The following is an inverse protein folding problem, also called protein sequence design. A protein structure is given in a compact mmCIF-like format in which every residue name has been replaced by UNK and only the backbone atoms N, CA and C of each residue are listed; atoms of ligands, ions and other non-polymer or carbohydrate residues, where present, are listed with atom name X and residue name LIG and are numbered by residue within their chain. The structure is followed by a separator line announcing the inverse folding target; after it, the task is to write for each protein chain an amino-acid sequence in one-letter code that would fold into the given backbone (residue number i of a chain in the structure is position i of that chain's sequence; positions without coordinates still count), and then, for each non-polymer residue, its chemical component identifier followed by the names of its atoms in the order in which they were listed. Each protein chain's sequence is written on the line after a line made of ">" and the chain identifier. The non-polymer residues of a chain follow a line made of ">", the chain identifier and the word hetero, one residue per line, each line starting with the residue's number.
data_IF_771820986184
#
_entry.id   IF_771820986184
#
_cell.length_a   1.000
_cell.length_b   1.000
_cell.length_c   1.000
_cell.angle_alpha   90.00
_cell.angle_beta   90.00
_cell.angle_gamma   90.00
#
_symmetry.space_group_name_H-M   'P 1'
#
loop_
_entity.id
_entity.type
_entity.pdbx_description
1 polymer ?
#
# COMPACT_ATOMS: atom_id res chain seq x y z
N UNK A 1 18.68 22.00 43.79
CA UNK A 1 18.99 22.15 42.52
C UNK A 1 18.42 21.31 41.65
N UNK A 2 18.10 19.52 42.25
CA UNK A 2 17.88 18.27 41.82
C UNK A 2 16.90 18.62 40.55
N UNK A 3 15.72 19.14 41.29
CA UNK A 3 13.93 18.94 41.15
C UNK A 3 13.80 19.23 39.39
N UNK A 4 14.26 20.43 38.68
CA UNK A 4 14.72 20.92 37.76
C UNK A 4 15.09 20.51 36.55
N UNK A 5 15.99 20.14 36.59
CA UNK A 5 17.00 18.80 35.86
C UNK A 5 16.57 17.22 36.07
N UNK A 6 15.81 17.13 37.09
CA UNK A 6 14.89 15.61 37.02
C UNK A 6 13.71 15.60 36.20
N UNK A 7 13.30 16.86 36.26
CA UNK A 7 12.10 17.27 35.30
C UNK A 7 12.10 17.23 33.96
N UNK A 8 13.58 17.89 33.63
CA UNK A 8 13.88 18.01 32.16
C UNK A 8 14.54 16.93 31.35
N UNK A 9 14.63 15.99 32.59
CA UNK A 9 15.25 14.48 32.39
C UNK A 9 14.63 13.36 31.56
N UNK A 10 13.23 13.63 32.53
CA UNK A 10 11.50 12.78 31.99
C UNK A 10 11.08 13.73 31.00
N UNK A 11 11.10 14.61 30.52
CA UNK A 11 10.82 15.44 29.26
C UNK A 11 11.67 14.88 28.48
N UNK A 12 12.78 14.75 28.10
CA UNK A 12 13.62 14.54 27.46
C UNK A 12 13.59 12.57 26.56
N UNK A 13 13.26 11.94 27.88
CA UNK A 13 12.94 10.41 27.86
C UNK A 13 12.02 9.96 27.18
N UNK A 14 10.74 11.19 27.74
CA UNK A 14 9.53 10.90 27.21
C UNK A 14 9.26 11.29 25.82
N UNK A 15 9.94 12.34 25.41
CA UNK A 15 10.43 13.17 23.85
C UNK A 15 11.31 11.58 22.97
N UNK A 16 11.92 11.34 23.40
CA UNK A 16 12.90 10.20 23.17
C UNK A 16 12.03 8.71 22.72
N UNK A 17 11.35 8.48 23.41
CA UNK A 17 10.62 7.36 23.60
C UNK A 17 9.58 7.87 22.72
N UNK A 18 8.72 8.85 22.55
CA UNK A 18 7.70 8.83 21.47
C UNK A 18 8.29 9.03 19.72
N UNK A 19 9.32 9.47 19.61
CA UNK A 19 10.05 9.57 18.34
C UNK A 19 10.48 8.53 18.30
N UNK A 20 10.75 7.61 19.10
CA UNK A 20 11.40 5.73 18.78
C UNK A 20 10.32 5.62 18.07
N UNK A 21 8.69 5.27 18.86
CA UNK A 21 7.81 4.56 18.41
C UNK A 21 6.95 5.63 17.25
N UNK A 22 7.21 6.86 16.63
CA UNK A 22 6.33 7.33 15.64
C UNK A 22 5.90 6.89 14.80
N UNK A 23 6.60 5.87 14.19
CA UNK A 23 6.41 5.14 13.12
C UNK A 23 4.74 3.99 13.33
N UNK A 24 5.18 3.11 14.48
CA UNK A 24 4.06 2.34 14.84
C UNK A 24 3.02 2.71 14.89
N UNK A 25 3.15 4.12 15.86
CA UNK A 25 2.13 5.10 16.10
C UNK A 25 1.09 5.33 14.61
N UNK A 26 1.86 5.89 13.48
CA UNK A 26 1.76 5.99 12.28
C UNK A 26 0.86 5.20 11.47
N UNK A 27 1.35 3.74 11.59
CA UNK A 27 1.08 2.39 11.11
C UNK A 27 -0.81 1.88 11.71
N UNK A 28 -0.51 2.24 13.16
CA UNK A 28 -2.11 2.12 13.92
C UNK A 28 -2.87 3.13 13.51
N UNK A 29 -2.69 4.36 13.49
CA UNK A 29 -3.41 5.67 12.47
C UNK A 29 -3.85 5.08 11.30
N UNK A 30 -2.67 4.58 10.69
CA UNK A 30 -3.03 4.33 9.27
C UNK A 30 -4.44 3.06 8.74
N UNK A 31 -4.11 2.37 9.93
CA UNK A 31 -4.90 1.10 10.03
C UNK A 31 -6.60 1.39 10.98
N UNK A 32 -6.39 2.06 11.43
CA UNK A 32 -7.54 2.66 12.12
C UNK A 32 -8.26 3.28 10.67
N UNK A 33 -7.85 4.30 10.22
CA UNK A 33 -8.63 5.28 8.99
C UNK A 33 -9.08 4.23 8.00
N UNK A 34 -8.37 3.11 7.81
CA UNK A 34 -8.90 2.28 6.60
C UNK A 34 -9.91 1.17 7.66
N UNK A 35 -10.26 0.99 8.71
CA UNK A 35 -10.61 0.29 9.41
C UNK A 35 -12.24 0.87 9.42
N UNK A 36 -11.93 2.36 9.66
CA UNK A 36 -13.26 3.51 10.03
C UNK A 36 -13.78 4.06 8.71
N UNK A 37 -13.24 3.66 7.81
CA UNK A 37 -12.98 4.42 6.14
C UNK A 37 -13.16 5.72 6.18
N UNK A 38 -12.43 6.65 7.45
CA UNK A 38 -12.36 7.80 7.25
C UNK A 38 -11.34 8.14 6.38
N UNK A 39 -11.75 8.74 5.32
CA UNK A 39 -10.95 9.40 3.85
C UNK A 39 -10.58 10.87 4.17
N UNK A 40 -10.93 11.97 5.53
CA UNK A 40 -10.58 12.74 5.93
C UNK A 40 -9.08 12.29 6.57
N UNK A 41 -9.00 11.72 7.81
CA UNK A 41 -7.76 10.76 8.37
C UNK A 41 -6.83 10.62 7.39
N UNK A 42 -7.53 9.67 6.17
CA UNK A 42 -6.62 9.06 5.50
C UNK A 42 -5.57 10.03 4.42
N UNK A 43 -6.07 11.22 3.69
CA UNK A 43 -5.33 12.05 3.13
C UNK A 43 -4.50 12.82 4.07
N UNK A 44 -4.40 12.74 5.82
CA UNK A 44 -3.20 13.61 6.65
C UNK A 44 -2.32 12.32 6.69
N UNK A 45 -2.68 10.92 6.84
CA UNK A 45 -1.81 10.00 6.78
C UNK A 45 -1.20 9.63 5.48
N UNK A 46 -1.86 9.78 4.02
CA UNK A 46 -1.28 8.91 3.38
C UNK A 46 -1.48 9.87 2.14
N UNK A 47 0.05 9.95 1.54
CA UNK A 47 -0.06 10.33 0.01
C UNK A 47 -1.02 9.61 -1.05
N UNK A 48 -2.30 10.03 -0.93
CA UNK A 48 -2.90 9.26 -1.72
C UNK A 48 -2.86 9.29 -3.29
N UNK A 49 -1.93 10.57 -3.83
CA UNK A 49 -1.57 10.59 -5.33
C UNK A 49 -0.55 10.41 -5.75
N UNK A 50 0.77 9.46 -4.85
CA UNK A 50 1.72 8.63 -5.35
C UNK A 50 0.96 7.40 -5.67
N UNK A 51 0.32 7.06 -4.47
CA UNK A 51 0.18 5.29 -4.49
C UNK A 51 -1.23 5.13 -5.50
N UNK A 52 -2.08 5.77 -5.98
CA UNK A 52 -2.70 6.20 -7.42
C UNK A 52 -1.91 5.98 -8.28
N UNK A 53 -1.09 6.53 -8.64
CA UNK A 53 -0.37 6.83 -9.89
C UNK A 53 0.25 5.17 -9.91
N UNK A 54 0.98 4.72 -8.74
CA UNK A 54 1.37 3.97 -8.75
C UNK A 54 0.66 2.47 -8.95
N UNK A 55 -0.64 2.37 -8.57
CA UNK A 55 -1.47 1.17 -8.19
C UNK A 55 -2.11 1.49 -10.06
N UNK A 56 -1.97 3.02 -10.55
CA UNK A 56 -2.37 2.99 -12.39
C UNK A 56 -1.68 2.40 -13.35
N UNK A 57 -0.28 2.46 -13.15
CA UNK A 57 0.61 2.07 -13.82
C UNK A 57 0.79 0.88 -13.37
N UNK A 58 0.75 -0.23 -12.60
CA UNK A 58 0.44 -1.49 -12.40
C UNK A 58 -0.94 -2.02 -13.00
N UNK A 59 -1.74 -1.60 -12.91
CA UNK A 59 -3.38 -2.07 -13.84
C UNK A 59 -3.36 -1.89 -14.73
N UNK A 60 -2.76 -0.88 -15.57
CA UNK A 60 -2.61 -0.70 -16.97
C UNK A 60 -1.76 -1.56 -17.68
N UNK A 61 -0.33 -2.25 -16.97
CA UNK A 61 0.71 -3.41 -17.39
C UNK A 61 -0.51 -4.34 -17.24
N UNK A 62 -1.20 -5.22 -16.44
CA UNK A 62 -1.96 -5.81 -16.50
C UNK A 62 -3.20 -5.68 -17.16
N UNK A 63 -3.24 -5.03 -17.69
CA UNK A 63 -4.46 -4.84 -18.97
C UNK A 63 -3.44 -4.85 -20.10
N UNK A 64 -2.35 -4.67 -20.67
CA UNK A 64 -1.72 -4.85 -21.56
C UNK A 64 -1.50 -6.31 -21.90
N UNK A 65 -0.82 -7.02 -20.98
CA UNK A 65 -0.80 -8.10 -20.70
C UNK A 65 -1.89 -8.87 -21.01
N UNK A 66 -3.36 -8.72 -20.75
CA UNK A 66 -4.70 -9.53 -20.50
C UNK A 66 -5.05 -9.24 -22.30
N UNK A 67 -4.99 -8.14 -22.90
CA UNK A 67 -5.17 -7.71 -24.26
C UNK A 67 -4.40 -8.77 -24.87
N UNK A 68 -2.80 -8.89 -24.55
CA UNK A 68 -2.28 -9.91 -25.60
C UNK A 68 -2.47 -11.03 -25.36
N UNK A 69 -2.81 -11.51 -24.67
CA UNK A 69 -3.62 -12.94 -24.42
C UNK A 69 -4.11 -13.19 -25.26
N UNK A 70 -5.48 -12.23 -24.99
CA UNK A 70 -7.41 -12.36 -25.78
C UNK A 70 -6.88 -12.23 -27.29
N UNK A 71 -5.59 -11.20 -27.60
CA UNK A 71 -5.68 -10.72 -29.16
C UNK A 71 -5.23 -12.20 -29.68
N UNK A 72 -4.91 -13.17 -29.15
CA UNK A 72 -4.67 -15.12 -30.17
C UNK A 72 -6.11 -15.67 -30.13
N UNK A 73 -7.09 -14.68 -29.61
CA UNK A 73 -8.81 -15.55 -29.73
C UNK A 73 -9.41 -14.57 -30.70
N UNK A 74 -9.91 -13.15 -30.38
CA UNK A 74 -10.10 -11.89 -30.98
C UNK A 74 -9.28 -10.76 -30.69
N UNK A 75 -8.89 -10.14 -31.76
CA UNK A 75 -8.02 -9.01 -32.00
C UNK A 75 -9.10 -7.74 -31.04
N UNK A 76 -10.29 -7.52 -32.10
CA UNK A 76 -11.07 -6.88 -31.93
C UNK A 76 -11.67 -6.60 -30.48
N UNK A 77 -12.22 -7.96 -30.12
CA UNK A 77 -12.97 -7.75 -28.77
C UNK A 77 -11.86 -7.44 -28.13
N UNK A 78 -10.60 -7.98 -27.57
CA UNK A 78 -9.20 -7.46 -27.06
C UNK A 78 -8.91 -6.03 -27.16
N UNK A 79 -9.05 -5.73 -27.84
CA UNK A 79 -8.86 -3.93 -28.09
C UNK A 79 -9.74 -2.88 -27.61
N UNK A 80 -10.97 -3.20 -27.82
CA UNK A 80 -12.09 -2.97 -27.10
C UNK A 80 -12.06 -2.95 -25.54
N UNK A 81 -12.14 -4.21 -24.59
CA UNK A 81 -11.96 -4.60 -23.24
C UNK A 81 -10.62 -3.59 -23.16
N UNK A 82 -9.64 -3.95 -23.69
CA UNK A 82 -8.43 -3.09 -23.01
C UNK A 82 -8.57 -1.48 -23.28
N UNK A 83 -9.81 -0.77 -24.47
CA UNK A 83 -9.80 0.54 -24.46
C UNK A 83 -11.21 0.33 -23.13
N UNK A 84 -11.94 -0.21 -23.06
CA UNK A 84 -13.08 0.04 -21.58
C UNK A 84 -12.35 -0.10 -20.57
N UNK A 85 -12.00 -1.06 -20.52
CA UNK A 85 -11.15 -1.17 -19.02
C UNK A 85 -9.78 0.18 -18.75
N UNK A 86 -8.98 0.80 -19.59
CA UNK A 86 -8.30 1.64 -19.63
C UNK A 86 -9.04 3.15 -18.78
N UNK A 87 -10.28 3.41 -19.29
CA UNK A 87 -11.36 3.99 -18.81
C UNK A 87 -11.36 3.99 -17.85
N UNK A 88 -11.48 3.00 -16.99
CA UNK A 88 -11.65 2.10 -15.36
C UNK A 88 -10.19 2.46 -14.36
N UNK A 89 -9.46 2.78 -14.94
CA UNK A 89 -7.86 2.94 -14.37
C UNK A 89 -8.05 3.67 -13.16
N UNK A 90 -8.51 4.59 -13.57
CA UNK A 90 -8.20 6.49 -12.99
C UNK A 90 -9.04 5.75 -11.56
N UNK A 91 -10.26 5.29 -11.75
CA UNK A 91 -11.31 5.22 -10.42
C UNK A 91 -10.88 4.19 -9.98
N UNK A 92 -10.39 2.65 -10.36
CA UNK A 92 -9.74 1.53 -9.70
C UNK A 92 -8.44 1.77 -8.76
N UNK A 93 -7.30 2.45 -9.24
CA UNK A 93 -6.33 3.18 -8.58
C UNK A 93 -6.70 3.96 -7.52
N UNK A 94 -8.12 4.57 -7.91
CA UNK A 94 -8.53 5.65 -6.62
C UNK A 94 -9.14 4.97 -5.23
N UNK A 95 -9.99 4.00 -6.15
CA UNK A 95 -10.34 3.20 -4.37
C UNK A 95 -8.98 2.15 -3.96
N UNK A 96 -8.28 1.80 -4.49
CA UNK A 96 -6.90 1.44 -4.38
C UNK A 96 -5.94 1.83 -3.67
N UNK A 97 -5.53 3.21 -3.60
CA UNK A 97 -5.18 3.98 -2.65
C UNK A 97 -5.94 4.79 -1.47
N UNK A 98 -7.39 4.26 -2.09
CA UNK A 98 -8.11 4.86 -0.74
C UNK A 98 -8.28 3.75 0.61
N UNK A 99 -8.79 4.63 1.92
CA UNK A 99 -8.90 3.32 3.28
C UNK A 99 -9.57 2.12 2.78
N UNK A 100 -10.23 2.06 1.83
CA UNK A 100 -11.18 1.03 1.62
C UNK A 100 -10.16 -0.10 0.82
N UNK A 101 -9.59 -0.15 -0.05
CA UNK A 101 -8.75 -0.57 -1.35
C UNK A 101 -7.35 -0.79 -0.76
N UNK A 102 -6.79 0.30 0.44
CA UNK A 102 -5.47 -0.09 0.70
C UNK A 102 -4.73 -1.52 1.18
N UNK A 103 -5.79 -2.13 1.93
CA UNK A 103 -5.48 -3.84 1.98
C UNK A 103 -5.06 -4.49 0.90
N UNK A 104 -5.43 -4.15 -0.24
CA UNK A 104 -5.80 -5.28 -1.02
C UNK A 104 -4.54 -4.55 -1.95
N UNK A 105 -4.62 -3.26 -1.97
CA UNK A 105 -2.87 -2.97 -2.71
C UNK A 105 -1.81 -3.49 -1.76
N UNK A 106 -1.82 -3.02 -0.69
CA UNK A 106 -0.46 -3.94 0.19
C UNK A 106 -0.30 -5.26 -0.45
N UNK A 107 -1.30 -6.02 0.14
CA UNK A 107 -1.37 -7.40 -0.60
C UNK A 107 -0.74 -8.03 -1.87
N UNK A 108 -0.97 -6.78 -3.04
CA UNK A 108 -0.67 -7.28 -4.16
C UNK A 108 -1.94 -8.08 -5.12
N UNK A 109 -3.35 -8.22 -4.10
CA UNK A 109 -4.48 -8.31 -4.76
C UNK A 109 -5.04 -7.31 -5.32
N UNK A 110 -4.56 -7.38 -6.94
CA UNK A 110 -5.32 -5.73 -7.63
C UNK A 110 -6.47 -6.27 -8.59
N UNK A 111 -6.67 -7.36 -8.46
CA UNK A 111 -7.97 -8.07 -9.39
C UNK A 111 -9.09 -8.19 -8.47
N UNK A 112 -9.31 -8.60 -7.45
CA UNK A 112 -9.99 -8.57 -6.51
C UNK A 112 -11.35 -7.33 -6.35
N UNK A 113 -11.87 -7.24 -5.88
CA UNK A 113 -12.75 -6.25 -5.75
C UNK A 113 -12.56 -5.32 -4.24
N UNK A 114 -11.56 -4.23 -4.94
CA UNK A 114 -10.90 -3.16 -3.77
C UNK A 114 -12.18 -3.03 -2.72
N UNK A 115 -13.45 -2.90 -2.89
CA UNK A 115 -14.52 -2.99 -2.14
C UNK A 115 -15.13 -3.73 -1.40
N UNK A 116 -14.55 -5.49 -1.57
CA UNK A 116 -14.36 -6.40 -0.71
C UNK A 116 -14.06 -6.54 0.73
N UNK A 117 -14.40 -7.36 1.29
CA UNK A 117 -13.50 -7.76 2.90
C UNK A 117 -12.38 -7.67 2.41
N UNK A 118 -11.40 -7.48 3.59
CA UNK A 118 -9.90 -8.10 3.66
C UNK A 118 -10.09 -10.02 4.17
N UNK A 119 -9.28 -10.30 3.16
CA UNK A 119 -9.63 -11.79 3.16
C UNK A 119 -8.59 -11.96 3.93
N UNK A 120 -8.10 -11.78 4.97
CA UNK A 120 -7.79 -12.42 6.13
C UNK A 120 -7.20 -11.48 7.46
N UNK A 121 -6.82 -11.33 8.59
CA UNK A 121 -6.58 -11.01 10.19
C UNK A 121 -5.21 -10.72 10.56
N UNK A 122 -4.19 -11.14 9.31
CA UNK A 122 -3.17 -11.82 9.52
C UNK A 122 -1.85 -10.73 8.47
N UNK A 123 -0.94 -10.11 8.63
CA UNK A 123 0.47 -9.86 7.97
C UNK A 123 0.12 -7.94 7.46
N UNK A 124 -0.07 -8.19 5.56
CA UNK A 124 -0.53 -7.22 5.11
C UNK A 124 -2.10 -6.73 4.97
N UNK A 125 -2.84 -7.86 5.42
CA UNK A 125 -4.32 -8.05 5.58
C UNK A 125 -4.49 -7.16 7.07
N UNK A 126 -4.00 -7.16 7.91
CA UNK A 126 -3.98 -7.18 9.20
C UNK A 126 -3.50 -5.28 9.05
N UNK A 127 -2.94 -4.70 8.43
CA UNK A 127 -1.77 -3.87 8.45
C UNK A 127 -0.72 -4.09 9.86
N UNK A 128 -0.30 -5.13 10.11
CA UNK A 128 0.40 -5.64 11.32
C UNK A 128 2.31 -5.71 10.52
N UNK A 129 2.41 -4.65 9.98
CA UNK A 129 4.13 -4.69 9.59
C UNK A 129 5.05 -4.67 10.46
N UNK A 130 6.11 -5.26 10.11
CA UNK A 130 7.91 -4.78 10.69
C UNK A 130 8.48 -3.78 10.59
N UNK A 131 8.68 -2.43 11.64
CA UNK A 131 9.00 -1.28 11.07
C UNK A 131 10.62 -1.68 10.86
N UNK A 132 11.29 -0.82 10.32
CA UNK A 132 12.69 -0.79 9.79
C UNK A 132 12.91 0.63 9.70
N UNK A 133 13.26 1.14 10.32
CA UNK A 133 14.20 2.33 10.38
C UNK A 133 15.39 2.34 9.15
N UNK A 134 15.20 3.77 8.36
CA UNK A 134 16.32 3.84 7.24
C UNK A 134 17.05 5.01 7.68
N UNK A 135 16.48 6.28 8.59
CA UNK A 135 17.24 7.40 8.79
C UNK A 135 15.87 7.95 10.09
N UNK A 136 16.65 8.98 10.64
CA UNK A 136 16.05 9.80 11.60
C UNK A 136 14.24 10.31 11.20
N UNK A 137 13.85 10.34 9.48
CA UNK A 137 13.20 11.40 8.61
C UNK A 137 12.22 9.98 7.89
N UNK A 138 12.92 8.85 8.59
CA UNK A 138 12.47 7.30 6.91
C UNK A 138 12.23 6.43 7.98
N UNK A 139 11.12 5.80 7.45
CA UNK A 139 10.69 3.99 7.95
C UNK A 139 10.19 3.47 6.80
N UNK A 140 11.11 2.11 6.73
CA UNK A 140 9.77 1.51 5.85
C UNK A 140 8.95 0.26 6.73
N UNK A 141 8.39 -0.10 6.38
CA UNK A 141 7.09 -1.57 6.98
C UNK A 141 7.02 -1.86 5.98
N UNK A 142 7.49 -3.12 6.46
CA UNK A 142 7.65 -4.76 5.65
C UNK A 142 6.43 -5.40 6.29
N UNK A 143 5.46 -5.90 5.16
CA UNK A 143 4.45 -6.60 5.09
C UNK A 143 4.78 -7.99 4.31
N UNK A 144 3.85 -9.05 5.21
CA UNK A 144 3.80 -10.42 3.86
C UNK A 144 2.35 -10.71 4.13
N UNK A 145 1.79 -11.18 2.63
CA UNK A 145 0.74 -11.94 2.25
C UNK A 145 0.45 -13.12 2.51
N UNK A 146 -0.03 -13.24 3.47
CA UNK A 146 -0.29 -14.88 4.08
C UNK A 146 -0.72 -15.92 3.60
N UNK A 147 -1.22 -15.47 2.36
CA UNK A 147 -1.59 -16.43 1.36
C UNK A 147 -0.64 -17.06 0.26
N UNK A 148 0.17 -16.01 -0.24
CA UNK A 148 1.34 -15.52 -1.77
C UNK A 148 2.62 -16.00 -1.15
N UNK A 149 2.53 -15.72 -0.11
CA UNK A 149 4.24 -14.93 0.66
C UNK A 149 4.68 -13.74 0.00
N UNK A 150 4.45 -13.11 -0.34
CA UNK A 150 4.67 -11.69 -1.13
C UNK A 150 5.19 -10.93 0.23
N UNK A 151 6.31 -10.27 -0.46
CA UNK A 151 6.74 -9.17 0.89
C UNK A 151 6.24 -7.47 0.08
N UNK A 152 5.83 -7.12 0.33
CA UNK A 152 5.49 -5.46 0.12
C UNK A 152 6.16 -4.92 1.48
N UNK A 153 6.32 -3.34 1.17
CA UNK A 153 6.93 -2.17 1.87
C UNK A 153 6.12 -1.02 1.62
N UNK A 154 5.59 -0.49 2.64
CA UNK A 154 5.40 1.18 2.81
C UNK A 154 6.17 1.56 3.72
N UNK A 155 6.76 2.82 2.95
CA UNK A 155 7.33 4.07 2.80
C UNK A 155 6.77 5.47 3.60
N UNK A 156 6.90 5.06 5.11
CA UNK A 156 6.73 6.68 6.12
C UNK A 156 8.12 7.53 6.07
N UNK A 157 7.39 8.78 6.04
CA UNK A 157 8.25 9.75 5.82
C UNK A 157 7.44 10.92 7.08
N UNK A 158 8.91 11.36 8.15
CA UNK A 158 8.39 12.11 9.30
C UNK A 158 7.98 13.45 8.36
N UNK A 159 7.25 14.16 8.53
CA UNK A 159 6.35 15.63 7.54
C UNK A 159 6.63 16.43 8.80
N UNK A 160 6.65 16.21 10.48
CA UNK A 160 7.11 16.95 11.42
C UNK A 160 7.75 16.84 12.42
N UNK A 161 7.50 17.06 13.64
CA UNK A 161 8.01 16.78 14.86
C UNK A 161 7.49 15.19 15.52
N UNK A 162 6.56 14.89 15.17
CA UNK A 162 5.55 13.64 15.29
C UNK A 162 4.85 13.01 14.77
N UNK A 163 4.93 13.55 13.31
CA UNK A 163 4.08 13.39 12.36
C UNK A 163 4.65 12.87 11.33
N UNK A 164 4.08 11.66 11.26
CA UNK A 164 4.36 10.51 10.07
C UNK A 164 3.69 10.48 9.04
N UNK A 165 3.96 10.08 7.37
CA UNK A 165 2.65 9.83 6.45
C UNK A 165 3.28 8.74 5.66
N UNK A 166 2.23 7.73 5.36
CA UNK A 166 2.80 7.20 3.90
C UNK A 166 2.84 7.82 2.74
N UNK A 167 4.30 7.60 2.01
CA UNK A 167 4.75 8.44 0.85
C UNK A 167 4.68 7.26 -0.16
N UNK A 168 4.94 6.34 -0.31
CA UNK A 168 5.03 5.51 -1.44
C UNK A 168 4.89 3.78 -0.80
N UNK A 169 4.45 3.11 -1.78
CA UNK A 169 4.39 1.47 -1.67
C UNK A 169 5.09 0.96 -2.46
N UNK A 170 6.20 -0.28 -2.22
CA UNK A 170 6.69 -0.90 -2.82
C UNK A 170 6.26 -2.58 -2.68
N UNK A 171 5.31 -2.96 -3.86
CA UNK A 171 4.75 -3.91 -4.01
C UNK A 171 5.80 -5.16 -4.68
N UNK A 172 5.44 -6.27 -4.95
CA UNK A 172 6.77 -7.15 -5.65
C UNK A 172 6.11 -7.27 -7.21
N UNK A 173 6.02 -5.91 -7.51
CA UNK A 173 5.27 -6.05 -9.09
C UNK A 173 5.51 -7.30 -10.04
N UNK A 174 7.30 -7.70 -10.13
CA UNK A 174 7.16 -8.93 -10.91
C UNK A 174 6.61 -10.25 -10.80
N UNK A 175 6.44 -10.36 -9.29
CA UNK A 175 6.06 -11.30 -9.20
C UNK A 175 4.20 -11.58 -9.03
N UNK A 176 3.62 -10.39 -8.73
CA UNK A 176 2.08 -10.24 -9.29
C UNK A 176 1.78 -10.00 -11.13
N UNK A 177 2.93 -9.52 -11.68
CA UNK A 177 2.71 -9.61 -12.67
C UNK A 177 2.68 -11.12 -13.44
N UNK A 178 3.89 -11.87 -12.87
CA UNK A 178 4.25 -12.99 -13.23
C UNK A 178 3.20 -14.29 -13.22
N UNK A 179 2.43 -14.11 -11.69
CA UNK A 179 1.15 -15.27 -11.58
C UNK A 179 0.19 -14.79 -12.35
N UNK A 180 0.36 -13.16 -12.86
CA UNK A 180 -0.87 -12.45 -13.31
C UNK A 180 -1.03 -13.20 -14.87
N UNK A 181 0.24 -13.57 -15.51
CA UNK A 181 0.50 -14.07 -17.11
C UNK A 181 0.57 -15.52 -16.50
N UNK A 182 0.67 -16.25 -15.80
CA UNK A 182 0.08 -17.33 -15.70
C UNK A 182 -1.19 -17.83 -15.46
N UNK A 183 -1.88 -17.17 -15.10
CA UNK A 183 -3.27 -16.83 -15.37
C UNK A 183 -3.87 -16.82 -16.20
N UNK A 184 -3.42 -16.18 -16.93
CA UNK A 184 -3.58 -15.84 -18.58
C UNK A 184 -3.78 -16.99 -19.41
N UNK A 185 -2.51 -17.86 -19.26
CA UNK A 185 -1.83 -19.15 -19.92
C UNK A 185 -0.63 -18.44 -20.79
N UNK A 186 -0.28 -16.84 -20.53
CA UNK A 186 0.59 -16.32 -21.28
C UNK A 186 2.34 -17.25 -20.67
N UNK A 187 2.43 -18.20 -20.42
CA UNK A 187 3.54 -18.98 -20.26
C UNK A 187 4.93 -18.95 -21.76
N UNK A 188 5.97 -18.12 -20.96
CA UNK A 188 7.12 -18.63 -22.19
C UNK A 188 7.37 -20.18 -21.98
N UNK A 189 7.48 -21.00 -23.20
CA UNK A 189 8.26 -22.09 -23.32
C UNK A 189 10.03 -22.04 -23.25
#
# INVERSE_FOLDING_TARGET
>A
MALPFRFLSLLLLAACTAFALGPWWAMRSIAQAADERDEAQWHALVRTDHLQTYAGKLLEAMLDLRMYADMKNDTREALRDNSDGKRLVESTARLLAGPQGFRHLLCGELTDDPNGEAQGQAGCWALDGSVRWESPIKARVGFTNPETLWQSELVLLRIGLFQWQAIAVDLPADAILKRFTQSLGLESK
#
